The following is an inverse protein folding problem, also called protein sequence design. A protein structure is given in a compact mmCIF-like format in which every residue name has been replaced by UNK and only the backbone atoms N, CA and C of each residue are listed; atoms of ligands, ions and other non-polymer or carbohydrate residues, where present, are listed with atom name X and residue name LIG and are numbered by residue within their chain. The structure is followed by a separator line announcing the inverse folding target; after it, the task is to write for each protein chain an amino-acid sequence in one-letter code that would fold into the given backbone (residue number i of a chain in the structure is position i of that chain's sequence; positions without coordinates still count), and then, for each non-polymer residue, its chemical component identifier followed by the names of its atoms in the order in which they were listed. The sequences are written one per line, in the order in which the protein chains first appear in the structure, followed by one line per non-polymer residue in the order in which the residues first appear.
data_IF_224195351024
#
_entry.id   IF_224195351024
#
_cell.length_a   1.000
_cell.length_b   1.000
_cell.length_c   1.000
_cell.angle_alpha   90.00
_cell.angle_beta   90.00
_cell.angle_gamma   90.00
#
_symmetry.space_group_name_H-M   'P 1'
#
loop_
_entity.id
_entity.type
_entity.pdbx_description
1 polymer ?
#
# COMPACT_ATOMS: atom_id res chain seq x y z
N UNK A 1 -6.07 -13.70 15.63
CA UNK A 1 -5.98 -13.01 14.78
C UNK A 1 -6.18 -11.46 15.29
N UNK A 2 -4.94 -10.83 14.89
CA UNK A 2 -4.78 -9.58 15.43
C UNK A 2 -5.43 -8.66 15.34
N UNK A 3 -6.21 -7.38 15.73
CA UNK A 3 -6.80 -6.48 15.68
C UNK A 3 -7.21 -5.81 14.45
N UNK A 4 -6.00 -5.38 13.84
CA UNK A 4 -5.61 -4.56 12.68
C UNK A 4 -6.48 -5.67 11.16
N UNK A 5 -5.97 -7.17 11.69
CA UNK A 5 -6.33 -8.12 10.55
C UNK A 5 -7.84 -8.47 10.86
N UNK A 6 -8.83 -8.18 11.63
CA UNK A 6 -9.91 -8.20 11.50
C UNK A 6 -10.58 -6.99 11.38
N UNK A 7 -10.36 -6.21 11.15
CA UNK A 7 -10.49 -4.96 10.42
C UNK A 7 -10.11 -4.64 9.20
N UNK A 8 -9.03 -5.06 8.59
CA UNK A 8 -9.02 -5.86 7.82
C UNK A 8 -9.73 -6.49 6.83
N UNK A 9 -10.19 -7.45 7.56
CA UNK A 9 -11.47 -8.36 7.13
C UNK A 9 -12.94 -8.36 6.83
N UNK A 10 -13.08 -7.17 8.30
CA UNK A 10 -14.80 -6.42 7.93
C UNK A 10 -14.49 -5.10 7.21
N UNK A 11 -13.69 -4.86 6.33
CA UNK A 11 -13.52 -4.00 5.50
C UNK A 11 -14.73 -3.99 4.70
N UNK A 12 -15.71 -2.92 4.24
CA UNK A 12 -16.51 -2.67 2.98
C UNK A 12 -15.97 -2.41 2.26
N UNK A 13 -17.13 -3.66 1.23
CA UNK A 13 -16.35 -3.94 -0.26
C UNK A 13 -16.91 -3.82 -1.51
N UNK A 14 -18.17 -3.08 -0.83
CA UNK A 14 -19.24 -2.60 -1.64
C UNK A 14 -19.23 -1.23 -2.12
N UNK A 15 -19.87 -0.56 -3.73
CA UNK A 15 -20.07 0.88 -3.25
C UNK A 15 -20.98 0.93 -2.45
N UNK A 16 -22.08 0.47 -2.36
CA UNK A 16 -23.45 0.53 -1.41
C UNK A 16 -23.35 0.21 -0.17
N UNK A 17 -21.99 -0.81 0.39
CA UNK A 17 -22.02 -0.60 1.80
C UNK A 17 -21.24 0.64 2.10
N UNK A 18 -20.51 1.13 1.47
CA UNK A 18 -19.81 2.45 1.82
C UNK A 18 -20.70 3.48 1.92
N UNK A 19 -21.29 3.92 0.42
CA UNK A 19 -22.35 4.97 0.79
C UNK A 19 -23.42 4.22 1.94
N UNK A 20 -24.12 3.23 2.01
CA UNK A 20 -24.98 3.11 3.43
C UNK A 20 -24.47 3.25 4.25
N UNK A 21 -23.13 3.34 4.60
CA UNK A 21 -22.40 3.79 6.06
C UNK A 21 -22.17 5.20 6.05
N UNK A 22 -21.87 5.97 5.45
CA UNK A 22 -22.26 7.06 5.14
C UNK A 22 -23.27 7.82 5.20
N UNK A 23 -24.30 7.68 5.25
CA UNK A 23 -25.54 7.39 5.13
C UNK A 23 -26.09 8.49 3.88
N UNK A 24 -26.06 7.77 2.47
CA UNK A 24 -25.58 8.69 1.36
C UNK A 24 -26.26 7.38 0.58
N UNK A 25 -27.59 8.07 -0.26
CA UNK A 25 -28.14 7.37 -0.97
C UNK A 25 -27.44 7.48 -2.94
N UNK A 26 -27.36 6.24 -3.18
CA UNK A 26 -26.80 6.64 -4.69
C UNK A 26 -27.14 7.39 -5.56
N UNK A 27 -27.99 8.13 -5.80
CA UNK A 27 -28.77 9.34 -6.48
C UNK A 27 -28.07 10.50 -5.84
N UNK A 28 -27.52 10.08 -4.83
CA UNK A 28 -27.02 11.54 -4.03
C UNK A 28 -25.55 11.79 -4.71
N UNK A 29 -24.82 10.74 -5.13
CA UNK A 29 -23.83 10.34 -5.47
C UNK A 29 -23.22 10.33 -7.07
N UNK A 30 -22.77 11.70 -8.08
CA UNK A 30 -23.12 11.01 -9.07
C UNK A 30 -21.98 10.33 -9.79
N UNK A 31 -22.51 9.12 -10.60
CA UNK A 31 -22.48 7.81 -11.52
C UNK A 31 -21.91 6.90 -10.58
N UNK A 32 -21.97 6.86 -9.81
CA UNK A 32 -21.80 5.73 -8.96
C UNK A 32 -21.70 4.14 -9.99
N UNK A 33 -20.88 3.40 -9.85
CA UNK A 33 -19.95 2.33 -10.76
C UNK A 33 -20.96 1.03 -9.57
N UNK A 34 -22.05 0.57 -9.46
CA UNK A 34 -22.34 -0.38 -8.71
C UNK A 34 -21.79 -1.75 -8.89
N UNK A 35 -21.15 -2.57 -9.87
CA UNK A 35 -20.17 -3.48 -10.42
C UNK A 35 -18.82 -3.09 -10.90
N UNK A 36 -17.96 -2.46 -10.24
CA UNK A 36 -16.56 -2.06 -10.79
C UNK A 36 -15.76 -3.27 -11.04
N UNK A 37 -15.07 -3.39 -12.55
CA UNK A 37 -14.21 -4.28 -12.36
C UNK A 37 -12.99 -4.60 -11.31
N UNK A 38 -12.61 -3.39 -10.90
CA UNK A 38 -11.65 -3.04 -9.45
C UNK A 38 -12.77 -2.78 -8.14
N UNK A 39 -12.88 -4.02 -7.48
CA UNK A 39 -13.50 -3.63 -6.50
C UNK A 39 -13.45 -2.33 -5.43
N UNK A 40 -14.16 -1.93 -4.98
CA UNK A 40 -14.62 -0.73 -3.71
C UNK A 40 -13.47 -1.97 -2.53
N UNK A 41 -13.09 -1.26 -1.61
CA UNK A 41 -12.80 -1.98 -0.55
C UNK A 41 -12.00 -0.80 0.44
N UNK A 42 -12.34 -0.73 1.32
CA UNK A 42 -12.59 0.38 2.28
C UNK A 42 -12.64 -0.18 3.81
N UNK A 43 -11.43 -0.05 4.33
CA UNK A 43 -11.83 -0.26 5.97
C UNK A 43 -11.70 0.90 7.01
N UNK A 44 -12.59 0.25 8.32
CA UNK A 44 -13.40 1.33 8.86
C UNK A 44 -12.87 2.53 9.18
N UNK A 45 -11.62 2.54 9.63
CA UNK A 45 -10.80 3.55 10.48
C UNK A 45 -10.72 4.97 9.22
N UNK A 46 -10.47 4.44 7.74
CA UNK A 46 -10.67 5.08 7.26
C UNK A 46 -12.15 5.84 6.69
N UNK A 47 -13.01 5.07 6.71
CA UNK A 47 -14.15 5.22 6.77
C UNK A 47 -14.66 6.77 7.51
N UNK A 48 -14.65 6.02 8.96
CA UNK A 48 -14.56 7.30 10.36
C UNK A 48 -14.30 9.01 10.12
N UNK A 49 -13.50 8.75 9.49
CA UNK A 49 -12.62 10.42 8.81
C UNK A 49 -13.69 10.98 7.71
N UNK A 50 -14.29 9.99 7.17
CA UNK A 50 -15.01 10.42 6.23
C UNK A 50 -16.30 11.89 6.99
N UNK A 51 -16.93 12.55 5.81
CA UNK A 51 -18.30 13.49 6.72
C UNK A 51 -19.35 12.47 6.43
N UNK A 52 -20.31 12.17 7.43
CA UNK A 52 -21.60 11.78 6.89
C UNK A 52 -22.18 12.96 6.35
N UNK A 53 -22.49 12.14 5.33
CA UNK A 53 -23.64 12.42 4.49
C UNK A 53 -23.61 13.75 3.42
N UNK A 54 -21.90 13.96 3.01
CA UNK A 54 -21.36 14.54 2.14
C UNK A 54 -21.10 13.43 1.00
N UNK A 55 -21.74 13.58 0.21
CA UNK A 55 -21.25 12.85 -1.35
C UNK A 55 -20.25 13.74 -1.88
N UNK A 56 -19.54 14.98 -1.87
CA UNK A 56 -18.39 15.35 -2.46
C UNK A 56 -16.62 15.26 -1.48
N UNK A 57 -17.24 14.34 -0.07
CA UNK A 57 -15.99 14.06 0.83
C UNK A 57 -14.72 13.96 -0.29
N UNK A 58 -13.63 14.22 0.25
CA UNK A 58 -12.39 14.33 -0.71
C UNK A 58 -11.81 12.98 -0.20
N UNK A 59 -11.90 12.42 0.72
CA UNK A 59 -11.81 10.59 1.02
C UNK A 59 -12.84 9.75 0.30
N UNK A 60 -13.73 10.14 0.29
CA UNK A 60 -14.69 9.31 -0.54
C UNK A 60 -14.51 9.25 -1.95
N UNK A 61 -14.27 10.09 -2.38
CA UNK A 61 -13.86 10.86 -3.72
C UNK A 61 -12.09 9.61 -4.19
N UNK A 62 -11.90 9.03 -3.15
CA UNK A 62 -10.01 8.41 -3.39
C UNK A 62 -10.85 7.10 -3.62
N UNK A 63 -12.39 6.18 -2.86
CA UNK A 63 -12.25 4.64 -2.97
C UNK A 63 -13.71 5.00 -3.67
N UNK A 64 -14.55 5.35 -3.85
CA UNK A 64 -15.75 4.91 -4.11
C UNK A 64 -15.94 4.71 -5.89
N UNK A 65 -16.35 4.06 -6.84
CA UNK A 65 -15.95 3.41 -7.96
C UNK A 65 -16.80 4.44 -8.58
N UNK A 66 -16.80 4.92 -9.53
CA UNK A 66 -17.91 5.54 -10.56
C UNK A 66 -17.79 5.52 -11.76
N UNK A 67 -18.59 5.67 -12.87
CA UNK A 67 -18.64 5.26 -13.92
C UNK A 67 -17.33 6.02 -15.07
N UNK A 68 -17.31 6.85 -14.65
CA UNK A 68 -16.41 8.05 -15.38
C UNK A 68 -14.73 6.97 -15.02
N UNK A 69 -14.39 5.74 -14.83
CA UNK A 69 -13.22 5.25 -14.72
C UNK A 69 -13.63 4.15 -15.40
N UNK A 70 -14.53 4.22 -16.40
CA UNK A 70 -14.55 3.29 -17.55
C UNK A 70 -13.99 3.94 -18.77
N UNK A 71 -14.08 5.40 -18.99
CA UNK A 71 -14.14 6.42 -20.00
C UNK A 71 -12.45 5.85 -20.41
N UNK A 72 -12.46 5.01 -21.93
CA UNK A 72 -11.12 5.11 -22.21
C UNK A 72 -10.29 6.66 -22.96
N UNK A 73 -9.52 7.01 -22.24
CA UNK A 73 -8.33 7.88 -22.88
C UNK A 73 -7.46 7.93 -23.33
N UNK A 74 -7.29 8.62 -24.56
CA UNK A 74 -6.44 8.44 -25.45
C UNK A 74 -4.73 8.27 -24.59
N UNK A 75 -4.08 7.61 -25.21
CA UNK A 75 -2.78 7.19 -24.36
C UNK A 75 -2.54 6.89 -23.02
N UNK A 76 -3.72 6.65 -22.80
CA UNK A 76 -3.60 5.59 -21.21
C UNK A 76 -3.42 3.84 -22.02
N UNK A 77 -2.17 3.21 -21.01
CA UNK A 77 -2.53 1.87 -21.02
C UNK A 77 -2.39 1.03 -20.04
N UNK A 78 -1.95 0.22 -19.33
CA UNK A 78 -2.39 -1.03 -18.90
C UNK A 78 -1.40 -1.07 -17.41
N UNK A 79 -0.35 -0.63 -17.79
CA UNK A 79 1.19 -0.97 -17.48
C UNK A 79 1.99 0.78 -17.95
N UNK A 80 1.47 1.54 -17.35
CA UNK A 80 1.93 3.04 -17.59
C UNK A 80 2.97 2.99 -17.78
N UNK A 81 4.36 2.29 -16.47
CA UNK A 81 5.42 2.52 -15.94
C UNK A 81 5.91 1.26 -16.66
N UNK A 82 6.17 0.47 -17.33
CA UNK A 82 6.41 -0.98 -17.83
C UNK A 82 7.19 -1.72 -16.51
N UNK A 83 6.13 -1.98 -16.04
CA UNK A 83 6.29 -2.73 -14.82
C UNK A 83 6.80 -4.47 -14.48
N UNK A 84 5.77 -4.76 -15.52
CA UNK A 84 5.85 -6.56 -15.79
C UNK A 84 7.23 -7.21 -16.27
N UNK A 85 8.25 -6.19 -16.59
CA UNK A 85 9.23 -6.81 -17.05
C UNK A 85 10.26 -6.02 -15.94
N UNK A 86 10.98 -7.68 -15.78
CA UNK A 86 12.22 -7.74 -14.71
C UNK A 86 13.22 -9.10 -15.05
N UNK A 87 14.22 -9.14 -14.13
CA UNK A 87 14.77 -10.13 -13.46
C UNK A 87 14.36 -11.09 -13.50
N UNK A 88 13.31 -11.16 -12.42
CA UNK A 88 12.52 -12.29 -11.97
C UNK A 88 11.26 -11.62 -11.66
N UNK A 89 10.43 -12.91 -11.28
CA UNK A 89 8.98 -11.88 -11.27
C UNK A 89 8.94 -11.25 -10.08
N UNK A 90 8.32 -10.33 -9.80
CA UNK A 90 8.09 -9.39 -8.84
C UNK A 90 9.31 -8.74 -8.29
N UNK A 91 10.44 -8.71 -9.20
CA UNK A 91 11.76 -7.54 -8.99
C UNK A 91 11.65 -6.98 -10.07
N UNK A 92 11.68 -5.13 -9.62
CA UNK A 92 12.26 -4.88 -10.51
C UNK A 92 13.44 -3.91 -10.57
N UNK A 93 14.04 -3.63 -11.13
CA UNK A 93 15.20 -3.15 -11.58
C UNK A 93 15.80 -2.25 -12.32
N UNK A 94 15.30 -1.24 -12.40
CA UNK A 94 15.70 0.29 -13.29
C UNK A 94 16.01 1.19 -12.86
N UNK A 95 16.52 0.98 -11.32
CA UNK A 95 17.69 2.11 -11.10
C UNK A 95 19.11 1.09 -10.33
N UNK A 96 20.75 2.04 -11.23
CA UNK A 96 21.20 0.86 -10.59
C UNK A 96 21.08 0.67 -9.04
N UNK A 97 20.97 1.49 -8.17
CA UNK A 97 21.51 0.92 -6.81
C UNK A 97 20.73 0.74 -6.22
N UNK A 98 19.15 0.15 -6.53
CA UNK A 98 18.16 -0.43 -5.96
C UNK A 98 17.12 -0.84 -7.13
N UNK A 99 16.55 -1.55 -5.76
CA UNK A 99 15.47 -3.17 -6.35
C UNK A 99 14.31 -2.81 -5.70
N UNK A 100 12.84 -2.93 -6.77
CA UNK A 100 11.68 -3.11 -5.95
C UNK A 100 10.78 -4.39 -5.80
N UNK A 101 11.03 -4.90 -5.16
CA UNK A 101 10.37 -6.23 -4.32
C UNK A 101 8.55 -5.88 -4.45
N UNK A 102 7.58 -6.76 -5.29
CA UNK A 102 6.42 -6.58 -5.49
C UNK A 102 5.86 -7.90 -4.42
N UNK A 103 6.22 -7.31 -2.53
CA UNK A 103 6.38 -8.66 -1.39
C UNK A 103 5.06 -9.09 -1.32
N UNK A 104 3.88 -8.31 -1.47
CA UNK A 104 2.80 -8.70 -1.06
C UNK A 104 1.67 -7.83 -2.06
N UNK A 105 0.58 -9.28 -2.34
CA UNK A 105 -0.06 -8.93 -3.36
C UNK A 105 -1.70 -8.47 -2.51
N UNK A 106 -2.18 -7.65 -3.07
CA UNK A 106 -3.62 -6.84 -1.92
C UNK A 106 -3.07 -5.58 -1.67
N UNK A 107 -3.99 -5.18 -1.83
CA UNK A 107 -4.36 -3.83 -0.60
C UNK A 107 -5.34 -3.65 0.38
N UNK A 108 -5.01 -2.95 1.61
CA UNK A 108 -6.29 -2.80 2.54
C UNK A 108 -7.06 -1.91 2.36
N UNK A 109 -7.03 -1.20 0.86
CA UNK A 109 -7.63 -0.37 0.36
C UNK A 109 -7.83 0.08 -1.49
N UNK A 110 -8.41 0.06 -1.77
CA UNK A 110 -8.60 0.38 -3.56
C UNK A 110 -8.74 1.29 -3.91
N UNK A 111 -7.46 1.95 -3.78
CA UNK A 111 -7.46 3.40 -4.54
C UNK A 111 -7.94 3.70 -5.83
N UNK A 112 -8.68 4.74 -6.10
CA UNK A 112 -9.81 4.68 -7.26
C UNK A 112 -8.35 5.39 -8.48
N UNK A 113 -7.53 6.19 -8.06
CA UNK A 113 -6.55 6.05 -8.79
C UNK A 113 -5.10 5.06 -8.73
N UNK A 114 -5.19 4.18 -8.34
CA UNK A 114 -4.33 3.20 -8.44
C UNK A 114 -3.60 2.62 -9.95
N UNK A 115 -2.77 2.72 -10.50
CA UNK A 115 -1.80 2.83 -11.62
C UNK A 115 -1.39 1.16 -11.77
N UNK A 116 -2.00 0.60 -10.54
CA UNK A 116 -1.33 -0.70 -10.15
C UNK A 116 -2.50 -1.61 -10.46
N UNK A 117 -3.85 -0.60 -10.61
CA UNK A 117 -5.19 -1.87 -10.18
C UNK A 117 -4.93 -3.20 -11.49
N UNK A 118 -4.36 -3.07 -12.40
CA UNK A 118 -4.38 -4.00 -13.30
C UNK A 118 -3.14 -4.95 -13.07
N UNK A 119 -2.13 -4.65 -12.39
CA UNK A 119 -0.90 -5.23 -12.11
C UNK A 119 -1.20 -7.05 -12.02
N UNK A 120 -1.02 -7.56 -12.55
CA UNK A 120 -1.23 -9.26 -12.10
C UNK A 120 -0.25 -9.48 -11.02
N UNK A 121 -0.76 -9.64 -9.54
CA UNK A 121 -0.22 -9.98 -8.34
C UNK A 121 0.28 -11.32 -7.90
N UNK A 122 -1.05 -11.73 -8.37
CA UNK A 122 -1.18 -13.37 -8.24
C UNK A 122 0.04 -14.17 -9.07
N UNK A 123 0.91 -14.05 -9.93
CA UNK A 123 1.76 -13.86 -10.69
C UNK A 123 3.31 -13.66 -10.09
N UNK A 124 3.08 -12.10 -9.39
CA UNK A 124 4.29 -11.36 -9.26
C UNK A 124 4.69 -11.02 -7.89
N UNK A 125 3.73 -11.57 -6.95
CA UNK A 125 3.92 -11.57 -5.64
C UNK A 125 5.01 -12.55 -5.07
N UNK A 126 6.10 -12.37 -4.46
CA UNK A 126 7.55 -12.80 -3.91
C UNK A 126 6.70 -14.34 -2.90
N UNK A 127 6.85 -15.76 -3.44
CA UNK A 127 6.60 -16.40 -1.83
C UNK A 127 7.82 -17.08 -1.37
N UNK A 128 7.60 -17.11 -0.37
CA UNK A 128 8.87 -17.54 0.67
C UNK A 128 9.94 -18.61 -0.53
N UNK A 129 9.62 -19.21 -1.64
CA UNK A 129 10.72 -19.80 -2.17
C UNK A 129 11.38 -19.08 -3.53
N UNK A 130 10.69 -17.75 -3.57
CA UNK A 130 11.15 -16.83 -4.31
C UNK A 130 12.36 -16.18 -2.93
N UNK A 131 12.63 -16.21 -2.27
CA UNK A 131 13.76 -15.21 -1.42
C UNK A 131 14.64 -15.44 -1.34
N UNK A 132 15.24 -17.01 -2.00
CA UNK A 132 16.27 -17.39 -2.06
C UNK A 132 16.94 -16.86 -3.62
N UNK A 133 15.91 -16.71 -4.34
CA UNK A 133 16.12 -15.98 -5.82
C UNK A 133 16.33 -14.38 -5.91
N UNK A 134 15.96 -14.18 -4.83
CA UNK A 134 16.08 -12.89 -4.90
C UNK A 134 17.56 -12.78 -4.03
N UNK A 135 18.13 -12.95 -3.13
CA UNK A 135 18.98 -13.23 -2.52
C UNK A 135 20.14 -13.46 -3.13
N UNK A 136 19.89 -14.38 -3.81
CA UNK A 136 21.17 -14.35 -5.53
C UNK A 136 21.42 -13.96 -6.49
N UNK A 137 20.38 -12.61 -6.49
CA UNK A 137 20.01 -11.74 -7.84
C UNK A 137 21.18 -10.68 -6.34
N UNK A 138 20.54 -10.00 -5.78
CA UNK A 138 21.40 -8.91 -5.09
C UNK A 138 22.90 -9.36 -5.17
N UNK A 139 22.86 -10.10 -4.45
CA UNK A 139 24.84 -10.89 -4.62
C UNK A 139 25.46 -10.66 -5.39
N UNK A 140 24.51 -11.13 -6.85
CA UNK A 140 25.36 -10.79 -8.17
C UNK A 140 25.51 -9.85 -8.73
N UNK A 141 24.76 -8.39 -7.98
CA UNK A 141 24.28 -7.39 -8.05
C UNK A 141 24.84 -6.38 -6.75
N UNK A 142 26.50 -6.14 -6.63
CA UNK A 142 26.78 -5.48 -5.49
C UNK A 142 26.19 -4.25 -5.43
N UNK A 143 26.45 -3.83 -6.44
CA UNK A 143 26.03 -2.17 -7.01
C UNK A 143 24.92 -1.89 -6.26
N UNK A 144 23.64 -2.95 -5.90
CA UNK A 144 22.25 -2.71 -5.38
C UNK A 144 22.44 -2.57 -4.21
N UNK A 145 22.22 -1.51 -3.02
CA UNK A 145 22.40 -1.08 -1.76
C UNK A 145 20.92 -0.92 -1.02
N UNK A 146 19.81 -0.59 -1.90
CA UNK A 146 18.71 -0.38 -1.33
C UNK A 146 17.36 -1.17 -1.84
N UNK A 147 16.73 -2.29 -0.81
CA UNK A 147 15.36 -3.07 -1.30
C UNK A 147 14.08 -1.89 -1.00
N UNK A 148 13.61 -1.88 -2.34
CA UNK A 148 12.28 -1.49 -1.67
C UNK A 148 11.33 -2.31 -1.81
N UNK A 149 10.69 -2.56 -0.40
CA UNK A 149 8.98 -3.47 -0.49
C UNK A 149 8.08 -2.60 -0.78
N UNK A 150 7.01 -3.06 -1.92
CA UNK A 150 6.16 -2.60 -2.51
C UNK A 150 5.26 -3.51 -3.13
N UNK A 151 4.54 -3.38 -3.56
CA UNK A 151 3.18 -4.50 -4.56
C UNK A 151 2.11 -3.85 -4.01
N UNK A 152 1.06 -4.42 -3.47
CA UNK A 152 -0.60 -3.64 -3.14
C UNK A 152 0.06 -3.14 -1.82
N UNK A 153 0.34 -3.61 -0.93
CA UNK A 153 0.81 -3.20 0.18
C UNK A 153 1.58 -4.36 1.07
N UNK A 154 2.93 -3.83 1.72
CA UNK A 154 3.73 -4.84 2.27
C UNK A 154 3.55 -4.95 3.43
N UNK A 155 3.41 -4.30 3.96
CA UNK A 155 2.84 -4.28 5.48
C UNK A 155 1.54 -5.51 5.56
N UNK A 156 1.38 -5.43 4.72
CA UNK A 156 -0.43 -6.50 4.68
C UNK A 156 0.69 -8.35 5.34
N UNK A 157 1.59 -8.11 5.15
CA UNK A 157 2.66 -9.29 5.54
C UNK A 157 2.69 -9.00 7.33
N UNK A 158 2.70 -10.36 8.17
CA UNK A 158 2.27 -10.74 9.14
C UNK A 158 3.84 -10.46 9.69
N UNK A 159 4.02 -9.57 10.80
CA UNK A 159 5.52 -9.51 11.62
C UNK A 159 6.58 -10.48 11.07
N UNK A 160 6.06 -11.87 11.70
CA UNK A 160 6.95 -13.08 11.87
C UNK A 160 7.83 -13.37 9.80
N UNK A 161 6.62 -12.80 8.90
CA UNK A 161 7.24 -13.17 7.55
C UNK A 161 8.07 -11.89 7.33
N UNK A 162 8.23 -10.47 7.75
CA UNK A 162 8.54 -9.81 7.86
C UNK A 162 10.24 -9.90 8.50
N UNK A 163 9.96 -10.37 9.65
CA UNK A 163 11.64 -10.33 9.97
C UNK A 163 12.29 -11.46 9.55
N UNK A 164 11.17 -12.14 9.04
CA UNK A 164 12.07 -13.47 7.72
C UNK A 164 12.84 -12.94 7.06
N UNK A 165 12.05 -11.76 6.30
CA UNK A 165 12.98 -11.36 5.22
C UNK A 165 14.02 -10.37 5.31
N UNK A 166 13.58 -9.61 6.36
CA UNK A 166 14.57 -8.66 7.22
C UNK A 166 16.19 -9.22 7.03
N UNK A 167 16.25 -10.88 8.07
CA UNK A 167 17.04 -11.45 8.06
C UNK A 167 17.80 -11.87 6.76
N UNK A 168 16.81 -12.50 6.05
CA UNK A 168 17.63 -12.69 4.93
C UNK A 168 18.36 -11.65 3.43
N UNK A 169 17.86 -10.60 4.00
CA UNK A 169 18.19 -9.47 2.98
C UNK A 169 19.37 -8.95 4.03
N UNK A 170 20.03 -9.00 5.33
CA UNK A 170 20.91 -8.53 6.37
C UNK A 170 21.93 -9.54 5.70
N UNK A 171 21.79 -10.49 5.16
CA UNK A 171 22.79 -11.68 4.81
C UNK A 171 23.68 -10.90 3.67
N UNK A 172 22.49 -9.97 2.87
CA UNK A 172 23.42 -9.49 1.81
C UNK A 172 24.50 -8.20 1.81
N UNK A 173 25.78 -8.11 1.49
CA UNK A 173 26.82 -7.46 2.60
C UNK A 173 26.43 -5.42 1.75
N UNK A 174 26.15 -5.72 0.41
CA UNK A 174 25.95 -4.70 -0.41
C UNK A 174 24.45 -4.06 0.11
N UNK A 175 23.64 -4.75 0.95
CA UNK A 175 22.63 -3.84 1.34
C UNK A 175 22.47 -3.02 2.44
N UNK A 176 21.93 -1.94 2.31
CA UNK A 176 22.56 -0.86 3.73
C UNK A 176 21.29 -0.08 3.86
N UNK A 177 20.35 -0.19 3.13
CA UNK A 177 18.64 -0.25 3.49
C UNK A 177 17.90 -0.51 3.19
N UNK A 178 16.76 -0.81 3.56
CA UNK A 178 15.35 -0.87 3.29
C UNK A 178 14.02 0.22 3.36
N UNK A 179 13.39 0.00 2.26
CA UNK A 179 12.44 1.15 1.89
C UNK A 179 10.96 0.28 1.58
N UNK A 180 10.22 0.86 2.44
CA UNK A 180 8.65 0.03 2.46
C UNK A 180 7.60 1.33 2.25
N UNK A 181 7.08 0.89 1.32
CA UNK A 181 5.81 1.59 0.80
C UNK A 181 5.05 1.41 1.35
N UNK A 182 3.64 1.74 2.00
CA UNK A 182 2.74 1.62 2.46
C UNK A 182 1.51 2.13 2.29
N UNK A 183 0.63 1.90 2.52
CA UNK A 183 -0.42 2.89 2.95
C UNK A 183 -1.17 2.47 4.27
N UNK A 184 -1.04 1.52 4.67
CA UNK A 184 -1.75 0.69 5.83
C UNK A 184 -1.62 1.95 6.98
N UNK A 185 -0.81 2.65 7.40
CA UNK A 185 -1.04 3.24 9.05
C UNK A 185 -1.37 4.28 8.76
N UNK A 186 -1.89 4.59 6.92
CA UNK A 186 -2.65 5.46 6.74
C UNK A 186 -4.48 5.41 6.97
N UNK A 187 -4.53 4.09 6.91
CA UNK A 187 -5.85 3.05 6.52
C UNK A 187 -6.54 2.38 7.34
N UNK A 188 -5.44 1.88 8.29
CA UNK A 188 -5.56 1.36 9.45
C UNK A 188 -4.34 1.02 10.71
N UNK A 189 -4.00 2.26 11.49
CA UNK A 189 -3.36 3.17 12.44
C UNK A 189 -3.03 1.93 13.04
N UNK A 190 -3.93 1.24 13.39
CA UNK A 190 -3.73 -0.32 14.11
C UNK A 190 -2.93 -1.34 13.78
N UNK A 191 -2.37 -1.72 12.60
CA UNK A 191 -0.90 -2.19 12.06
C UNK A 191 0.23 -2.16 12.72
N UNK A 192 0.22 -0.71 13.06
CA UNK A 192 1.28 -0.02 13.73
C UNK A 192 0.97 -0.74 15.47
N UNK A 193 2.10 -1.59 15.53
CA UNK A 193 2.05 -2.39 16.84
C UNK A 193 3.25 -2.57 17.58
N UNK A 194 3.44 -2.86 18.54
CA UNK A 194 4.37 -2.77 19.29
C UNK A 194 5.38 -4.20 18.91
N UNK A 195 4.74 -4.72 18.24
CA UNK A 195 5.55 -5.78 17.86
C UNK A 195 5.96 -5.79 15.87
N UNK A 196 5.37 -4.63 15.29
CA UNK A 196 5.62 -4.54 14.82
C UNK A 196 7.09 -3.56 14.83
N UNK A 197 6.79 -2.55 15.19
CA UNK A 197 8.04 -1.71 15.75
C UNK A 197 8.85 -2.74 15.85
N UNK A 198 9.08 -3.71 16.92
CA UNK A 198 9.95 -4.20 17.34
C UNK A 198 11.14 -4.76 16.66
N UNK A 199 9.96 -5.36 15.24
CA UNK A 199 10.36 -5.96 14.14
C UNK A 199 11.18 -5.22 13.33
N UNK A 200 10.69 -4.13 13.04
CA UNK A 200 11.75 -2.80 12.58
C UNK A 200 12.63 -2.16 13.36
N UNK A 201 12.82 -2.45 14.56
CA UNK A 201 13.57 -2.08 15.27
C UNK A 201 15.08 -2.83 15.46
N UNK A 202 14.73 -4.26 15.80
CA UNK A 202 15.74 -5.28 15.38
C UNK A 202 16.50 -5.56 14.25
N UNK A 203 15.98 -5.08 13.16
CA UNK A 203 16.79 -5.13 12.13
C UNK A 203 17.67 -3.68 12.06
N UNK A 204 19.15 -4.70 11.29
CA UNK A 204 20.40 -4.36 11.49
C UNK A 204 20.29 -3.10 9.85
N UNK A 205 19.23 -3.33 9.05
CA UNK A 205 18.94 -2.24 8.10
C UNK A 205 17.98 -0.97 8.53
N UNK A 206 18.50 0.20 8.31
CA UNK A 206 17.76 0.99 8.47
C UNK A 206 16.75 1.26 7.60
N UNK A 207 15.50 1.79 8.39
CA UNK A 207 14.06 1.08 7.67
C UNK A 207 13.77 2.76 7.04
N UNK A 208 13.15 3.14 5.94
CA UNK A 208 12.51 4.23 5.20
C UNK A 208 11.52 3.60 5.30
N UNK A 209 10.48 4.74 6.08
CA UNK A 209 9.38 4.48 5.85
C UNK A 209 8.51 5.40 4.88
N UNK A 210 7.59 5.32 3.60
CA UNK A 210 7.22 5.86 3.22
C UNK A 210 5.87 5.94 2.97
N UNK A 211 4.75 6.63 3.61
CA UNK A 211 3.21 6.41 3.81
C UNK A 211 2.67 6.94 2.40
N UNK A 212 1.11 6.55 1.69
CA UNK A 212 0.60 7.44 1.26
C UNK A 212 -0.63 7.96 1.55
N UNK A 213 -0.27 9.38 1.73
CA UNK A 213 -1.58 10.28 2.52
C UNK A 213 -2.09 10.97 1.59
N UNK A 214 -2.88 11.68 1.07
CA UNK A 214 -3.49 12.30 -0.64
C UNK A 214 -4.18 13.86 0.16
N UNK A 215 -4.46 13.43 1.80
CA UNK A 215 -5.70 14.66 1.87
C UNK A 215 -5.32 14.99 3.55
N UNK A 216 -5.21 15.99 4.08
CA UNK A 216 -5.11 16.19 5.21
C UNK A 216 -6.35 15.63 6.39
N UNK A 217 -7.59 15.00 6.23
CA UNK A 217 -8.52 14.60 6.74
C UNK A 217 -8.04 13.21 6.73
N UNK A 218 -7.22 12.54 5.72
CA UNK A 218 -6.87 11.19 6.77
C UNK A 218 -5.65 11.20 7.69
N UNK A 219 -5.60 12.41 8.42
CA UNK A 219 -4.53 12.32 9.55
C UNK A 219 -5.75 12.74 10.76
N UNK A 220 -6.03 11.76 10.99
CA UNK A 220 -6.72 11.51 12.74
C UNK A 220 -5.36 11.60 13.55
N UNK A 221 -6.11 11.71 14.86
CA UNK A 221 -5.08 11.16 16.29
C UNK A 221 -4.59 9.91 15.91
N UNK A 222 -5.25 8.43 16.24
CA UNK A 222 -4.79 7.38 15.61
C UNK A 222 -3.65 7.15 14.28
N UNK A 223 -3.94 7.91 13.32
CA UNK A 223 -2.82 8.42 12.40
C UNK A 223 -1.39 8.79 13.14
N UNK A 224 -1.75 10.14 13.68
CA UNK A 224 -1.00 10.84 14.21
C UNK A 224 -0.06 10.03 15.35
N UNK A 225 -0.64 9.11 16.00
CA UNK A 225 -0.07 7.99 17.24
C UNK A 225 0.85 7.09 16.93
N UNK A 226 0.27 6.26 15.53
CA UNK A 226 0.72 5.35 14.79
C UNK A 226 2.03 5.86 13.43
N UNK A 227 1.85 7.22 13.38
CA UNK A 227 3.35 8.14 12.77
C UNK A 227 4.60 8.29 14.22
N UNK A 228 3.57 8.44 15.04
CA UNK A 228 4.65 9.07 16.26
C UNK A 228 5.21 7.94 16.51
N UNK A 229 4.92 6.56 16.82
CA UNK A 229 4.97 5.53 17.19
C UNK A 229 6.73 4.91 15.98
N UNK A 230 6.33 5.06 14.38
CA UNK A 230 6.98 4.62 13.22
C UNK A 230 8.10 5.59 12.93
N UNK A 231 7.87 6.70 13.33
CA UNK A 231 9.34 7.86 13.98
C UNK A 231 10.43 7.24 14.63
N UNK A 232 10.06 6.24 16.08
CA UNK A 232 10.76 6.23 17.07
C UNK A 232 11.60 4.97 16.37
N UNK A 233 11.20 4.24 15.27
CA UNK A 233 12.20 2.96 14.67
C UNK A 233 12.34 3.11 13.56
N UNK A 234 11.84 3.92 13.19
CA UNK A 234 12.07 4.01 11.39
C UNK A 234 12.96 5.28 11.35
N UNK A 235 14.04 5.12 10.29
CA UNK A 235 15.17 6.27 10.36
C UNK A 235 14.99 7.13 9.96
N UNK A 236 13.27 6.99 9.08
CA UNK A 236 13.09 8.29 8.73
C UNK A 236 11.65 7.78 8.27
N UNK A 237 10.29 8.68 8.31
CA UNK A 237 9.20 8.24 7.65
C UNK A 237 8.60 9.55 6.86
N UNK A 238 8.55 9.14 5.29
CA UNK A 238 8.05 10.02 4.50
C UNK A 238 6.91 9.65 4.24
N UNK A 239 6.17 10.56 3.22
CA UNK A 239 5.07 10.69 2.77
C UNK A 239 4.77 10.70 0.80
N UNK A 240 4.33 10.09 0.03
CA UNK A 240 4.29 9.87 -1.18
C UNK A 240 2.98 10.77 -1.60
N UNK A 241 2.35 11.61 -1.91
CA UNK A 241 1.03 12.07 -2.27
C UNK A 241 0.98 11.96 -4.04
N UNK A 242 -0.39 11.76 -4.54
CA UNK A 242 -0.53 11.73 -5.77
C UNK A 242 -1.23 13.13 -5.99
N UNK A 243 -1.24 14.12 -6.88
CA UNK A 243 -2.10 14.89 -7.40
C UNK A 243 -3.39 14.47 -7.93
N UNK A 244 -4.47 15.19 -7.50
CA UNK A 244 -6.01 14.71 -7.75
C UNK A 244 -6.86 15.42 -7.90
N UNK A 245 -7.52 15.47 -8.83
CA UNK A 245 -7.98 17.12 -9.07
C UNK A 245 -9.81 16.91 -7.79
N UNK A 246 -9.29 17.62 -7.31
CA UNK A 246 -10.81 17.96 -5.82
C UNK A 246 -10.44 17.16 -5.15
N UNK A 247 -9.34 16.40 -4.47
CA UNK A 247 -9.07 16.41 -3.83
C UNK A 247 -7.96 16.66 -2.72
N UNK A 248 -6.62 17.41 -3.36
CA UNK A 248 -5.12 17.96 -2.93
C UNK A 248 -5.11 18.81 -4.09
#
# INVERSE_FOLDING_TARGET
MKAWQRILADSLTTSNQLLLRLGLMTDQVQSVDQSPDFPVRVPEPFVTRMVPGDPHDPLLRQVLAVADERHAMPGFVKDPLDELEGPMPGVLHKYRSRVLVIYRGGCAINCRYCFRRHFPYQENTLTARDIDGLVSYLRAHPEVNEVILSGGDPLMADDQVLSGLFVRLESVSSIHRLRIHTRLPIVIPERVTDTLCQTIATTALPVVMVLHSNHANEIDQSVMDAVSQLRVVCRSVLNQSVILKGIN
#
